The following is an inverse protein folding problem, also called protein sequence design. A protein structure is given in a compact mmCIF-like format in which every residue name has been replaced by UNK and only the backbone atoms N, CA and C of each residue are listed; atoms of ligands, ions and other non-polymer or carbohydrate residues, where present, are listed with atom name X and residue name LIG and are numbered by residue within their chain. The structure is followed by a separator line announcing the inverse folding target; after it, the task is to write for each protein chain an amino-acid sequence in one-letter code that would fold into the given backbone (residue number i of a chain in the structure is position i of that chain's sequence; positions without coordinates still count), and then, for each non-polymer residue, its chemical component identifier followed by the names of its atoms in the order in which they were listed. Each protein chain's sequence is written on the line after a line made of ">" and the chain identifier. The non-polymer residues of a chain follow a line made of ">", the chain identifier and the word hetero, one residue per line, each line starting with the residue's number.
data_IF_054843522018
#
_entry.id   IF_054843522018
#
_cell.length_a   1.000
_cell.length_b   1.000
_cell.length_c   1.000
_cell.angle_alpha   90.00
_cell.angle_beta   90.00
_cell.angle_gamma   90.00
#
_symmetry.space_group_name_H-M   'P 1'
#
loop_
_entity.id
_entity.type
_entity.pdbx_description
1 polymer ?
#
# COMPACT_ATOMS: atom_id res chain seq x y z
N UNK A 1 0.94 -30.49 -16.10
CA UNK A 1 1.03 -29.27 -16.21
C UNK A 1 -0.42 -28.48 -15.47
N UNK A 2 0.32 -27.79 -14.34
CA UNK A 2 -0.75 -26.89 -12.93
C UNK A 2 -1.51 -25.82 -13.76
N UNK A 3 -2.69 -25.94 -14.28
CA UNK A 3 -3.49 -24.84 -14.05
C UNK A 3 -3.96 -24.61 -12.81
N UNK A 4 -3.22 -23.46 -12.17
CA UNK A 4 -3.51 -23.18 -10.80
C UNK A 4 -4.90 -22.29 -10.70
N UNK A 5 -6.28 -22.78 -10.84
CA UNK A 5 -7.41 -22.47 -10.81
C UNK A 5 -7.59 -21.29 -9.85
N UNK A 6 -7.33 -19.76 -10.28
CA UNK A 6 -7.35 -18.58 -9.21
C UNK A 6 -8.61 -18.68 -8.48
N UNK A 7 -9.03 -18.33 -7.24
CA UNK A 7 -10.36 -18.39 -6.39
C UNK A 7 -10.88 -16.93 -6.59
N UNK A 8 -12.62 -16.88 -6.56
CA UNK A 8 -12.66 -15.73 -6.64
C UNK A 8 -11.79 -14.13 -5.76
N UNK A 9 -10.96 -14.80 -4.41
CA UNK A 9 -10.69 -14.25 -3.86
C UNK A 9 -9.47 -13.86 -4.27
N UNK A 10 -8.96 -14.27 -5.10
CA UNK A 10 -7.48 -14.11 -5.64
C UNK A 10 -7.75 -13.12 -6.69
N UNK A 11 -9.17 -13.62 -7.16
CA UNK A 11 -9.09 -12.62 -8.48
C UNK A 11 -9.71 -11.25 -7.63
N UNK A 12 -10.39 -10.41 -6.60
CA UNK A 12 -10.74 -9.81 -5.90
C UNK A 12 -9.38 -9.02 -5.50
N UNK A 13 -8.81 -9.87 -4.78
CA UNK A 13 -7.49 -9.20 -3.92
C UNK A 13 -6.31 -8.73 -5.12
N UNK A 14 -6.32 -9.25 -6.36
CA UNK A 14 -5.29 -8.68 -7.37
C UNK A 14 -6.14 -7.22 -8.11
N UNK A 15 -6.85 -6.98 -7.99
CA UNK A 15 -8.30 -5.69 -8.76
C UNK A 15 -8.00 -4.68 -7.44
N UNK A 16 -8.45 -4.96 -6.19
CA UNK A 16 -7.61 -4.62 -5.05
C UNK A 16 -6.60 -3.73 -5.01
N UNK A 17 -5.64 -4.67 -4.68
CA UNK A 17 -4.22 -4.22 -4.73
C UNK A 17 -3.49 -3.81 -6.34
N UNK A 18 -4.35 -4.01 -7.78
CA UNK A 18 -4.30 -2.88 -8.31
C UNK A 18 -4.74 -1.57 -8.28
N UNK A 19 -5.73 -1.13 -7.67
CA UNK A 19 -6.14 -0.19 -7.67
C UNK A 19 -5.17 0.51 -6.53
N UNK A 20 -5.22 -0.10 -5.41
CA UNK A 20 -4.17 0.58 -4.92
C UNK A 20 -3.30 1.18 -4.99
N UNK A 21 -2.32 0.22 -5.58
CA UNK A 21 -1.20 1.02 -6.29
C UNK A 21 -0.95 2.35 -7.60
N UNK A 22 -2.27 2.46 -8.26
CA UNK A 22 -2.59 2.72 -9.53
C UNK A 22 -2.92 4.29 -8.13
N UNK A 23 -3.82 4.78 -7.21
CA UNK A 23 -4.17 5.62 -7.00
C UNK A 23 -2.76 6.07 -6.09
N UNK A 24 -1.57 5.17 -5.17
CA UNK A 24 -0.64 5.86 -4.71
C UNK A 24 0.39 6.37 -5.47
N UNK A 25 0.47 6.06 -6.69
CA UNK A 25 1.36 6.47 -7.95
C UNK A 25 0.68 7.73 -8.67
N UNK A 26 -0.95 7.76 -8.16
CA UNK A 26 -1.47 9.07 -9.41
C UNK A 26 -0.84 10.17 -8.36
N UNK A 27 -1.23 10.01 -7.16
CA UNK A 27 -1.16 10.93 -5.97
C UNK A 27 0.07 11.55 -5.78
N UNK A 28 1.08 10.71 -5.67
CA UNK A 28 2.87 10.99 -5.68
C UNK A 28 2.76 11.99 -7.24
N UNK A 29 2.13 11.80 -8.49
CA UNK A 29 2.57 12.68 -9.45
C UNK A 29 1.85 13.84 -9.31
N UNK A 30 0.31 13.65 -9.04
CA UNK A 30 -0.34 14.90 -8.52
C UNK A 30 0.31 16.12 -7.21
N UNK A 31 0.89 15.40 -6.12
CA UNK A 31 1.68 16.21 -5.62
C UNK A 31 2.69 16.90 -5.97
N UNK A 32 3.53 16.21 -6.52
CA UNK A 32 5.03 16.69 -7.56
C UNK A 32 4.25 17.73 -8.38
N UNK A 33 3.39 17.68 -9.23
CA UNK A 33 2.73 18.63 -9.99
C UNK A 33 2.20 19.52 -9.07
N UNK A 34 1.57 19.42 -8.59
CA UNK A 34 0.96 21.07 -7.70
C UNK A 34 2.10 21.69 -6.99
N UNK A 35 3.02 20.68 -6.92
CA UNK A 35 4.11 21.36 -5.47
C UNK A 35 3.41 22.02 -4.01
N UNK A 36 2.45 20.79 -3.59
CA UNK A 36 1.50 20.87 -2.43
C UNK A 36 2.33 20.35 -0.86
N UNK A 37 2.76 21.29 -0.42
CA UNK A 37 3.36 20.41 0.69
C UNK A 37 2.33 19.36 1.40
N UNK A 38 2.18 18.26 0.83
CA UNK A 38 0.74 17.84 2.08
C UNK A 38 1.65 17.25 2.71
N UNK A 39 1.01 17.97 4.27
CA UNK A 39 1.60 17.51 5.64
C UNK A 39 1.52 15.71 6.34
N UNK A 40 0.02 15.39 5.56
CA UNK A 40 -0.27 14.07 5.77
C UNK A 40 -1.38 13.89 4.57
N UNK A 41 -1.09 12.54 4.09
CA UNK A 41 -1.77 11.71 3.37
C UNK A 41 -2.49 10.40 4.18
N UNK A 42 -3.89 10.41 3.46
CA UNK A 42 -4.55 9.17 4.12
C UNK A 42 -5.25 8.61 3.23
N UNK A 43 -4.75 7.68 3.06
CA UNK A 43 -5.53 6.37 1.82
C UNK A 43 -6.34 5.41 2.62
N UNK A 44 -7.56 5.71 2.85
CA UNK A 44 -8.73 4.81 3.17
C UNK A 44 -8.93 4.14 2.05
N UNK A 45 -8.81 2.81 2.05
CA UNK A 45 -9.49 1.88 1.24
C UNK A 45 -10.12 0.53 1.99
N UNK A 46 -11.77 0.83 2.16
CA UNK A 46 -12.61 -0.03 2.76
C UNK A 46 -12.60 -1.38 2.48
N UNK A 47 -12.14 -2.23 1.59
CA UNK A 47 -11.86 -3.63 1.23
C UNK A 47 -10.85 -4.03 2.63
N UNK A 48 -11.62 -5.11 3.49
CA UNK A 48 -10.96 -5.18 4.57
C UNK A 48 -9.65 -6.96 4.15
N UNK A 49 -10.49 -7.18 3.11
CA UNK A 49 -9.33 -8.03 1.55
C UNK A 49 -7.91 -7.58 1.43
N UNK A 50 -7.81 -6.54 1.54
CA UNK A 50 -6.23 -5.43 1.22
C UNK A 50 -5.56 -5.83 2.80
N UNK A 51 -6.15 -5.10 3.70
CA UNK A 51 -5.85 -5.28 4.95
C UNK A 51 -4.85 -6.87 5.17
N UNK A 52 -6.11 -7.55 5.24
CA UNK A 52 -5.69 -9.11 5.20
C UNK A 52 -4.67 -9.71 4.24
N UNK A 53 -4.21 -9.00 2.98
CA UNK A 53 -3.51 -9.56 2.16
C UNK A 53 -1.88 -8.68 2.42
N UNK A 54 -2.15 -7.76 3.37
CA UNK A 54 -0.82 -6.97 3.76
C UNK A 54 -0.30 -8.01 5.39
N UNK A 55 -1.78 -8.50 6.08
CA UNK A 55 -1.12 -8.66 6.97
C UNK A 55 -0.63 -10.21 7.10
N UNK A 56 -0.68 -11.29 5.96
CA UNK A 56 -0.18 -12.38 5.64
C UNK A 56 1.66 -11.99 5.48
N UNK A 57 1.69 -13.18 5.64
CA UNK A 57 3.15 -13.33 5.39
C UNK A 57 3.77 -13.49 3.98
N UNK A 58 4.55 -13.25 3.15
CA UNK A 58 5.23 -13.29 1.62
C UNK A 58 4.87 -14.36 1.26
N UNK A 59 5.42 -15.38 2.06
CA UNK A 59 5.43 -17.17 1.53
C UNK A 59 4.28 -17.76 1.52
N UNK A 60 3.16 -17.10 2.07
CA UNK A 60 1.62 -17.28 2.20
C UNK A 60 0.78 -16.82 0.70
N UNK A 61 1.95 -15.82 0.06
CA UNK A 61 1.31 -15.20 -0.91
C UNK A 61 2.20 -15.31 -2.29
N UNK A 62 0.93 -15.35 -3.15
CA UNK A 62 1.35 -15.19 -4.86
C UNK A 62 2.48 -14.27 -5.42
N UNK A 63 3.47 -14.19 -5.56
CA UNK A 63 4.64 -13.60 -6.32
C UNK A 63 4.06 -12.06 -6.38
N UNK A 64 2.87 -12.39 -7.85
CA UNK A 64 2.13 -11.05 -8.31
C UNK A 64 1.67 -10.27 -6.78
N UNK A 65 0.68 -10.66 -5.90
CA UNK A 65 0.57 -10.20 -4.89
C UNK A 65 1.45 -9.50 -3.78
N UNK A 66 2.70 -10.23 -3.62
CA UNK A 66 4.00 -10.31 -2.66
C UNK A 66 4.99 -8.51 -3.31
N UNK A 67 4.53 -8.73 -4.94
CA UNK A 67 4.99 -7.55 -4.90
C UNK A 67 4.41 -6.16 -5.63
N UNK A 68 3.06 -6.48 -4.98
CA UNK A 68 1.93 -4.98 -5.04
C UNK A 68 2.02 -4.99 -3.64
N UNK A 69 1.80 -5.65 -2.38
CA UNK A 69 2.04 -5.49 -1.23
C UNK A 69 3.35 -4.40 -0.87
N UNK A 70 4.35 -5.46 -1.01
CA UNK A 70 5.97 -4.42 -1.38
C UNK A 70 5.98 -2.96 -2.01
N UNK A 71 4.98 -3.09 -3.06
CA UNK A 71 5.06 -0.99 -3.79
C UNK A 71 4.00 -1.05 -2.88
N UNK A 72 2.81 -1.19 -2.03
CA UNK A 72 2.18 0.03 -1.34
C UNK A 72 2.74 0.22 -0.06
N UNK A 73 3.11 -0.98 0.78
CA UNK A 73 4.37 -0.70 2.03
C UNK A 73 5.10 0.53 1.89
N UNK A 74 5.62 0.19 0.34
CA UNK A 74 6.79 1.55 0.19
C UNK A 74 6.36 2.51 -0.48
N UNK A 75 5.53 3.02 -1.39
CA UNK A 75 4.62 3.99 -1.32
C UNK A 75 4.11 4.65 -0.27
N UNK A 76 3.64 3.61 0.89
CA UNK A 76 2.78 4.32 2.43
C UNK A 76 3.76 4.70 3.08
N UNK A 77 5.49 4.16 3.10
CA UNK A 77 6.33 4.51 4.31
C UNK A 77 6.66 5.64 4.16
N UNK A 78 6.94 6.32 2.91
CA UNK A 78 7.96 7.80 2.46
C UNK A 78 6.83 9.15 3.37
N UNK A 79 5.45 8.73 3.90
CA UNK A 79 5.31 9.84 4.27
C UNK A 79 4.93 9.60 5.68
N UNK A 80 5.20 8.34 5.71
CA UNK A 80 4.73 7.90 7.63
C UNK A 80 6.07 8.32 8.68
N UNK A 81 7.28 8.40 7.51
CA UNK A 81 8.40 7.98 8.42
C UNK A 81 9.53 9.30 9.36
N UNK A 82 8.63 10.49 9.13
CA UNK A 82 9.08 12.27 9.74
C UNK A 82 8.82 11.90 11.14
N UNK A 83 9.21 11.25 11.89
CA UNK A 83 9.72 11.97 12.95
C UNK A 83 8.34 12.04 14.40
N UNK A 84 8.62 11.09 15.37
CA UNK A 84 8.10 11.16 16.41
C UNK A 84 9.52 10.31 17.04
N UNK A 85 10.15 12.27 17.08
CA UNK A 85 11.34 11.93 18.06
C UNK A 85 12.12 13.49 17.96
N UNK A 86 10.92 14.20 18.57
CA UNK A 86 11.71 15.87 19.05
C UNK A 86 10.89 15.84 19.97
N UNK A 87 10.96 16.97 21.13
CA UNK A 87 10.46 17.31 22.65
C UNK A 87 10.33 16.28 23.54
N UNK A 88 10.70 15.53 23.92
CA UNK A 88 11.03 15.45 24.94
C UNK A 88 12.19 15.46 25.65
N UNK A 89 12.70 16.60 25.39
CA UNK A 89 13.99 17.45 26.34
C UNK A 89 13.94 18.31 26.92
N UNK A 90 13.97 19.18 27.88
CA UNK A 90 13.83 20.81 28.56
C UNK A 90 12.82 20.37 28.88
N UNK A 91 11.78 20.82 30.15
CA UNK A 91 11.09 21.19 30.93
C UNK A 91 11.07 19.88 32.21
#
# INVERSE_FOLDING_TARGET
>A
MFTANLTEEDYRARLELCSAVLLLKLMQRIQAALRVGVSKTYYKNDCMIMLSWIEKQPSQLKTFMVNRVATILDLSCDEQRSHVSSVLQSG
#
